data_IF_596493732874
#
_entry.id   IF_596493732874
#
_cell.length_a   1.000
_cell.length_b   1.000
_cell.length_c   1.000
_cell.angle_alpha   90.00
_cell.angle_beta   90.00
_cell.angle_gamma   90.00
#
_symmetry.space_group_name_H-M   'P 1'
#
loop_
_entity.id
_entity.type
_entity.pdbx_description
1 polymer ?
#
# COMPACT_ATOMS: atom_id res chain seq x y z
N UNK A 1 28.01 57.67 -17.26
CA UNK A 1 27.81 56.45 -16.69
C UNK A 1 27.03 55.11 -17.48
N UNK A 2 28.38 54.41 -18.07
CA UNK A 2 27.50 53.51 -18.95
C UNK A 2 26.90 52.24 -17.98
N UNK A 3 25.68 52.32 -18.12
CA UNK A 3 25.11 50.85 -17.54
C UNK A 3 26.27 49.71 -17.82
N UNK A 4 27.11 48.85 -16.86
CA UNK A 4 27.58 47.80 -17.22
C UNK A 4 26.85 46.75 -17.99
N UNK A 5 26.97 46.30 -18.78
CA UNK A 5 26.22 45.06 -20.06
C UNK A 5 25.95 43.93 -19.16
N UNK A 6 26.77 44.10 -18.20
CA UNK A 6 27.47 42.45 -17.40
C UNK A 6 25.99 42.58 -16.20
N UNK A 7 26.17 43.71 -15.53
CA UNK A 7 25.14 43.94 -14.82
C UNK A 7 23.29 44.17 -15.06
N UNK A 8 23.12 44.55 -15.80
CA UNK A 8 21.74 44.06 -17.11
C UNK A 8 21.42 42.99 -17.38
N UNK A 9 23.04 41.90 -17.51
CA UNK A 9 22.29 40.62 -17.86
C UNK A 9 22.41 39.34 -16.64
N UNK A 10 22.89 39.99 -15.61
CA UNK A 10 23.08 39.27 -14.22
C UNK A 10 21.39 39.33 -13.56
N UNK A 11 20.93 40.53 -13.69
CA UNK A 11 19.66 41.47 -13.22
C UNK A 11 18.80 40.49 -14.15
N UNK A 12 18.77 40.16 -15.76
CA UNK A 12 17.69 39.12 -16.57
C UNK A 12 18.07 37.80 -15.90
N UNK A 13 19.25 36.92 -15.27
CA UNK A 13 19.19 35.76 -14.76
C UNK A 13 18.91 35.42 -13.56
N UNK A 14 19.24 36.81 -12.82
CA UNK A 14 17.83 36.48 -11.30
C UNK A 14 16.99 36.18 -11.31
N UNK A 15 16.10 37.09 -12.25
CA UNK A 15 14.91 37.28 -12.36
C UNK A 15 14.25 36.10 -13.08
N UNK A 16 15.28 35.40 -14.22
CA UNK A 16 14.99 34.66 -14.66
C UNK A 16 15.01 32.96 -13.40
N UNK A 17 15.76 33.06 -12.60
CA UNK A 17 15.55 32.17 -10.98
C UNK A 17 14.73 32.10 -10.51
N UNK A 18 14.09 33.29 -10.01
CA UNK A 18 13.49 33.42 -9.39
C UNK A 18 11.79 33.12 -9.24
N UNK A 19 11.75 32.96 -11.24
CA UNK A 19 10.61 33.00 -11.62
C UNK A 19 10.74 31.19 -11.64
N UNK A 20 11.74 30.67 -11.88
CA UNK A 20 12.17 29.09 -11.87
C UNK A 20 11.55 28.70 -10.61
N UNK A 21 12.27 28.89 -9.77
CA UNK A 21 11.96 28.91 -8.45
C UNK A 21 10.71 28.95 -7.45
N UNK A 22 9.79 30.01 -7.93
CA UNK A 22 8.48 30.31 -7.77
C UNK A 22 7.38 29.02 -8.65
N UNK A 23 7.78 28.77 -9.86
CA UNK A 23 7.30 27.49 -10.48
C UNK A 23 7.29 26.11 -9.96
N UNK A 24 8.70 26.10 -9.18
CA UNK A 24 9.02 24.45 -8.52
C UNK A 24 8.72 24.42 -7.53
N UNK A 25 8.62 25.81 -6.64
CA UNK A 25 7.73 25.22 -5.47
C UNK A 25 6.24 25.41 -5.47
N UNK A 26 5.89 26.11 -6.51
CA UNK A 26 4.12 25.82 -6.55
C UNK A 26 3.97 24.52 -7.23
N UNK A 27 4.89 23.76 -8.11
CA UNK A 27 4.46 22.53 -8.56
C UNK A 27 4.90 21.72 -7.57
N UNK A 28 5.96 22.10 -6.55
CA UNK A 28 6.00 20.96 -5.22
C UNK A 28 4.73 21.16 -4.35
N UNK A 29 4.39 22.32 -4.14
CA UNK A 29 3.14 22.60 -3.43
C UNK A 29 1.73 22.06 -3.51
N UNK A 30 2.08 22.31 -5.46
CA UNK A 30 0.41 21.40 -5.73
C UNK A 30 0.44 19.96 -5.95
N UNK A 31 1.78 19.30 -5.88
CA UNK A 31 2.47 18.19 -6.02
C UNK A 31 1.80 17.54 -4.72
N UNK A 32 2.08 17.86 -3.45
CA UNK A 32 1.81 16.59 -2.45
C UNK A 32 1.03 17.28 -1.15
N UNK A 33 0.06 16.81 -0.44
CA UNK A 33 -0.64 15.95 0.47
C UNK A 33 -1.02 14.68 0.33
N UNK A 34 -1.54 14.62 -1.19
CA UNK A 34 -2.13 13.22 -1.62
C UNK A 34 -1.56 12.39 -2.61
N UNK A 35 -0.94 13.05 -3.40
CA UNK A 35 -0.41 11.70 -4.75
C UNK A 35 0.73 10.78 -4.29
N UNK A 36 1.59 11.07 -3.08
CA UNK A 36 2.57 10.10 -2.79
C UNK A 36 1.82 9.10 -1.17
N UNK A 37 0.19 9.26 -1.10
CA UNK A 37 -0.02 8.15 -0.51
C UNK A 37 0.07 6.85 -1.41
N UNK A 38 1.21 6.17 -1.35
CA UNK A 38 0.55 4.48 -2.13
C UNK A 38 -0.74 4.59 -1.77
N UNK A 39 -1.77 3.99 -3.04
CA UNK A 39 -2.87 3.28 -2.72
C UNK A 39 -3.07 2.84 -1.94
N UNK A 40 -4.01 3.11 -0.60
CA UNK A 40 -3.97 2.08 0.70
C UNK A 40 -3.91 0.52 0.06
N UNK A 41 -3.10 -0.57 0.50
CA UNK A 41 -2.77 -2.06 -0.28
C UNK A 41 -4.42 -2.52 -0.65
N UNK A 42 -4.55 -2.38 -1.85
CA UNK A 42 -5.73 -3.18 -1.86
C UNK A 42 -6.18 -4.08 -1.47
N UNK A 43 -6.81 -4.32 -0.75
CA UNK A 43 -7.08 -5.30 0.10
C UNK A 43 -7.48 -6.20 -0.35
N UNK A 44 -6.90 -7.55 -0.71
CA UNK A 44 -6.73 -8.58 -1.33
C UNK A 44 -7.74 -9.52 -0.80
N UNK A 45 -8.78 -9.26 -1.20
CA UNK A 45 -10.16 -9.89 -0.52
C UNK A 45 -9.84 -11.15 -1.59
N UNK A 46 -9.01 -11.92 -1.51
CA UNK A 46 -8.22 -13.46 -1.76
C UNK A 46 -9.15 -14.19 -0.87
N UNK A 47 -9.21 -14.97 -1.45
CA UNK A 47 -9.81 -16.69 -0.57
C UNK A 47 -8.64 -16.49 0.78
N UNK A 48 -9.24 -16.05 1.86
CA UNK A 48 -8.27 -16.19 2.99
C UNK A 48 -7.69 -17.37 3.33
N UNK A 49 -7.02 -18.00 2.80
CA UNK A 49 -6.31 -19.34 3.13
C UNK A 49 -5.72 -19.78 4.50
N UNK A 50 -5.67 -18.61 5.28
CA UNK A 50 -5.38 -19.21 6.79
C UNK A 50 -6.88 -19.63 7.95
N UNK A 51 -7.58 -18.85 7.32
CA UNK A 51 -9.10 -19.22 7.72
C UNK A 51 -9.20 -20.63 7.17
N UNK A 52 -9.64 -20.54 5.82
CA UNK A 52 -9.36 -22.33 5.08
C UNK A 52 -8.79 -23.22 6.23
N UNK A 53 -7.93 -23.31 5.49
CA UNK A 53 -6.38 -23.71 6.90
C UNK A 53 -6.65 -23.85 8.16
N UNK A 54 -7.53 -23.47 9.05
CA UNK A 54 -7.91 -23.17 10.22
C UNK A 54 -9.32 -24.08 9.91
N UNK A 55 -9.94 -24.15 9.49
CA UNK A 55 -11.34 -24.75 9.55
C UNK A 55 -11.18 -26.13 9.14
N UNK A 56 -10.04 -26.64 7.83
CA UNK A 56 -9.46 -28.09 7.55
C UNK A 56 -8.91 -28.54 9.08
N UNK A 57 -8.34 -27.80 9.69
CA UNK A 57 -7.34 -28.30 11.02
C UNK A 57 -8.84 -28.36 12.19
N UNK A 58 -9.64 -27.74 12.07
CA UNK A 58 -10.69 -28.50 13.31
C UNK A 58 -11.29 -29.30 12.61
N UNK A 59 -11.84 -29.24 11.52
CA UNK A 59 -12.36 -30.71 11.25
C UNK A 59 -11.63 -31.71 11.09
N UNK A 60 -10.27 -32.01 11.21
CA UNK A 60 -9.90 -32.69 11.07
C UNK A 60 -9.46 -33.16 12.65
N UNK A 61 -9.35 -32.45 13.19
CA UNK A 61 -9.05 -32.47 15.10
C UNK A 61 -10.34 -32.88 15.38
N UNK A 62 -11.68 -32.63 15.11
CA UNK A 62 -13.34 -32.95 14.79
C UNK A 62 -13.17 -34.83 15.09
N UNK A 63 -13.01 -35.13 13.55
CA UNK A 63 -12.70 -36.65 13.23
C UNK A 63 -12.02 -37.62 14.13
N UNK A 64 -10.90 -36.74 14.26
CA UNK A 64 -10.09 -37.76 15.41
C UNK A 64 -10.57 -37.78 16.50
N UNK A 65 -11.11 -36.81 17.33
CA UNK A 65 -11.97 -36.73 18.81
C UNK A 65 -12.95 -37.94 18.82
N UNK A 66 -13.87 -38.09 17.63
CA UNK A 66 -14.91 -38.80 17.54
C UNK A 66 -14.31 -40.28 17.13
N UNK A 67 -13.49 -40.34 16.74
CA UNK A 67 -12.88 -41.60 16.61
C UNK A 67 -11.89 -42.31 18.11
N UNK A 68 -11.33 -41.54 18.67
CA UNK A 68 -10.71 -41.39 19.86
C UNK A 68 -12.26 -41.82 21.31
N UNK A 69 -12.95 -41.11 21.06
CA UNK A 69 -14.56 -41.59 22.14
C UNK A 69 -14.78 -42.89 21.86
N UNK A 70 -14.92 -44.02 22.71
CA UNK A 70 -15.34 -45.63 22.85
C UNK A 70 -16.47 -45.21 22.47
N UNK A 71 -17.08 -46.03 21.30
CA UNK A 71 -18.26 -46.41 20.48
C UNK A 71 -18.16 -46.45 19.17
N UNK A 72 -19.00 -47.07 18.52
CA UNK A 72 -19.08 -47.74 17.10
C UNK A 72 -18.47 -46.55 16.46
N UNK A 73 -17.65 -46.94 15.62
CA UNK A 73 -16.97 -46.08 14.29
C UNK A 73 -17.61 -45.22 13.54
N UNK A 74 -17.08 -43.95 13.07
CA UNK A 74 -18.19 -42.85 12.62
C UNK A 74 -18.73 -43.83 11.23
N UNK A 75 -18.37 -44.77 10.64
CA UNK A 75 -18.72 -45.28 9.37
C UNK A 75 -19.76 -46.78 10.16
N UNK A 76 -19.84 -46.79 11.14
CA UNK A 76 -20.83 -47.91 11.21
C UNK A 76 -22.09 -46.85 12.30
N UNK A 77 -21.88 -45.75 12.27
CA UNK A 77 -23.16 -45.04 12.50
C UNK A 77 -24.25 -44.50 11.49
N UNK A 78 -23.23 -44.21 10.42
CA UNK A 78 -24.16 -43.41 8.94
C UNK A 78 -24.20 -44.95 8.17
N UNK A 79 -23.60 -45.95 8.31
CA UNK A 79 -24.05 -46.76 7.28
C UNK A 79 -24.66 -48.20 8.27
#
# INVERSE_FOLDING_TARGET
>A
MSENPIEARLARIEAAQTDLGLRLTRIEGEGQPSRFAPPPPAEREGPNWARIGVIILVVLAALWLIDEMPGPNLLDRIF
#
